data_IF_006366036687
#
_entry.id   IF_006366036687
#
_cell.length_a   1.000
_cell.length_b   1.000
_cell.length_c   1.000
_cell.angle_alpha   90.00
_cell.angle_beta   90.00
_cell.angle_gamma   90.00
#
_symmetry.space_group_name_H-M   'P 1'
#
loop_
_entity.id
_entity.type
_entity.pdbx_description
1 polymer ?
#
# COMPACT_ATOMS: atom_id res chain seq x y z
N UNK A 1 7.49 -3.57 -11.55
CA UNK A 1 8.65 -4.24 -11.54
C UNK A 1 8.11 -5.35 -10.61
N UNK A 2 8.02 -4.95 -8.67
CA UNK A 2 7.42 -6.53 -8.16
C UNK A 2 6.43 -7.66 -9.26
N UNK A 3 5.35 -7.12 -9.16
CA UNK A 3 4.02 -7.68 -9.82
C UNK A 3 4.69 -8.52 -11.18
N UNK A 4 5.66 -8.14 -11.99
CA UNK A 4 6.41 -9.23 -12.95
C UNK A 4 6.97 -9.96 -12.60
N UNK A 5 7.69 -9.72 -11.82
CA UNK A 5 8.43 -10.76 -10.99
C UNK A 5 7.80 -11.63 -10.21
N UNK A 6 6.80 -11.21 -9.24
CA UNK A 6 5.90 -12.62 -8.64
C UNK A 6 4.97 -12.89 -9.65
N UNK A 7 4.82 -12.70 -10.75
CA UNK A 7 3.74 -13.39 -12.03
C UNK A 7 4.92 -14.31 -13.25
N UNK A 8 5.92 -13.79 -12.65
CA UNK A 8 7.05 -14.98 -13.99
C UNK A 8 6.58 -14.03 -15.07
N UNK A 9 6.64 -12.99 -15.31
CA UNK A 9 6.24 -12.21 -17.04
C UNK A 9 7.51 -11.12 -16.86
N UNK A 10 8.13 -11.81 -18.17
CA UNK A 10 9.24 -10.97 -18.54
C UNK A 10 9.04 -10.04 -19.88
N UNK A 11 9.57 -9.08 -19.43
CA UNK A 11 9.43 -7.61 -20.90
C UNK A 11 8.46 -8.09 -21.84
N UNK A 12 9.29 -8.84 -22.13
CA UNK A 12 8.85 -9.34 -24.07
C UNK A 12 7.75 -10.05 -24.06
N UNK A 13 6.74 -10.93 -22.84
CA UNK A 13 6.09 -11.08 -22.77
C UNK A 13 4.86 -10.30 -22.57
N UNK A 14 4.83 -9.18 -22.09
CA UNK A 14 4.24 -8.00 -22.30
C UNK A 14 4.00 -7.23 -23.48
N UNK A 15 5.10 -7.11 -24.39
CA UNK A 15 5.17 -6.85 -25.61
C UNK A 15 4.46 -7.40 -27.09
N UNK A 16 4.75 -9.04 -26.37
CA UNK A 16 3.97 -10.05 -27.19
C UNK A 16 2.39 -10.00 -26.52
N UNK A 17 1.99 -9.99 -25.41
CA UNK A 17 0.98 -9.85 -25.59
C UNK A 17 0.07 -8.25 -26.04
N UNK A 18 0.83 -7.46 -25.91
CA UNK A 18 0.06 -5.78 -26.58
C UNK A 18 -0.17 -5.96 -27.87
N UNK A 19 0.98 -6.42 -28.67
CA UNK A 19 0.43 -6.78 -29.90
C UNK A 19 -0.72 -8.02 -30.71
N UNK A 20 -0.97 -9.04 -29.51
CA UNK A 20 -1.98 -9.97 -29.54
C UNK A 20 -3.15 -9.12 -29.40
N UNK A 21 -3.07 -8.60 -28.63
CA UNK A 21 -4.69 -7.64 -27.94
C UNK A 21 -4.79 -6.63 -29.45
N UNK A 22 -4.03 -5.83 -30.00
CA UNK A 22 -4.37 -5.24 -31.01
C UNK A 22 -4.54 -6.13 -32.29
N UNK A 23 -4.29 -6.49 -32.47
CA UNK A 23 -4.62 -7.65 -33.62
C UNK A 23 -6.17 -8.37 -33.12
N UNK A 24 -6.29 -8.70 -31.98
CA UNK A 24 -7.93 -8.52 -31.86
C UNK A 24 -8.54 -7.41 -31.66
N UNK A 25 -8.21 -6.38 -31.66
CA UNK A 25 -8.86 -4.78 -31.44
C UNK A 25 -9.22 -4.55 -33.32
N UNK A 26 -8.15 -5.09 -33.88
CA UNK A 26 -8.47 -4.29 -35.35
C UNK A 26 -9.03 -4.98 -36.13
N UNK A 27 -9.95 -6.69 -35.52
CA UNK A 27 -10.63 -7.80 -36.08
C UNK A 27 -12.07 -6.94 -36.14
N UNK A 28 -12.90 -7.09 -37.35
CA UNK A 28 -14.07 -6.52 -37.69
C UNK A 28 -15.15 -6.61 -36.85
N UNK A 29 -15.40 -5.34 -36.51
CA UNK A 29 -16.66 -5.20 -35.61
C UNK A 29 -17.85 -6.04 -36.28
N UNK A 30 -18.33 -6.46 -36.19
CA UNK A 30 -19.91 -7.21 -36.56
C UNK A 30 -21.05 -6.12 -36.34
N UNK A 31 -20.23 -4.62 -36.64
CA UNK A 31 -21.80 -3.51 -36.63
C UNK A 31 -20.40 -2.50 -36.98
N UNK A 32 -21.34 -1.25 -36.99
CA UNK A 32 -20.88 0.26 -37.08
C UNK A 32 -19.76 0.81 -36.59
N UNK A 33 -18.85 0.28 -35.29
CA UNK A 33 -17.54 0.52 -34.96
C UNK A 33 -16.77 0.01 -33.87
N UNK A 34 -15.79 0.09 -33.48
CA UNK A 34 -14.81 -0.75 -32.48
C UNK A 34 -15.87 -0.56 -31.33
N UNK A 35 -15.78 -1.30 -29.98
CA UNK A 35 -16.44 -0.99 -29.10
C UNK A 35 -15.78 -0.01 -28.42
N UNK A 36 -16.27 1.44 -27.71
CA UNK A 36 -15.46 2.17 -27.00
C UNK A 36 -14.56 1.50 -25.94
N UNK A 37 -15.00 0.48 -25.56
CA UNK A 37 -14.67 0.13 -24.11
C UNK A 37 -13.57 -0.59 -24.40
N UNK A 38 -13.21 -1.44 -25.77
CA UNK A 38 -11.99 -2.07 -26.31
C UNK A 38 -11.06 -0.67 -27.23
N UNK A 39 -11.40 0.28 -27.32
CA UNK A 39 -10.42 1.22 -27.62
C UNK A 39 -9.76 1.43 -26.57
N UNK A 40 -10.40 2.44 -25.29
CA UNK A 40 -10.34 2.73 -24.03
C UNK A 40 -9.09 1.86 -23.35
N UNK A 41 -9.36 0.53 -23.34
CA UNK A 41 -8.40 -0.59 -23.01
C UNK A 41 -7.37 -0.91 -24.00
N UNK A 42 -7.18 -0.67 -25.34
CA UNK A 42 -5.79 -0.46 -25.82
C UNK A 42 -4.96 0.89 -25.42
N UNK A 43 -5.92 1.51 -25.43
CA UNK A 43 -4.47 2.76 -24.67
C UNK A 43 -3.94 2.50 -23.66
N UNK A 44 -4.73 1.94 -22.89
CA UNK A 44 -4.08 1.59 -21.33
C UNK A 44 -3.07 0.71 -21.60
N UNK A 45 -3.20 -0.24 -22.61
CA UNK A 45 -2.22 -1.45 -22.81
C UNK A 45 -1.11 -1.05 -23.21
N UNK A 46 -1.36 0.02 -24.17
CA UNK A 46 0.17 0.60 -24.98
C UNK A 46 0.44 1.39 -24.23
N UNK A 47 0.35 1.76 -22.81
CA UNK A 47 1.02 2.64 -21.93
C UNK A 47 1.79 1.49 -20.93
N UNK A 48 1.44 0.22 -20.95
CA UNK A 48 2.46 -0.57 -20.89
C UNK A 48 3.75 -0.92 -21.63
N UNK A 49 4.04 -0.70 -22.36
CA UNK A 49 5.32 -0.64 -23.20
C UNK A 49 6.21 0.40 -22.72
N UNK A 50 5.63 1.61 -22.53
CA UNK A 50 6.22 2.59 -21.66
C UNK A 50 7.10 2.28 -20.19
N UNK A 51 6.25 1.76 -19.86
CA UNK A 51 6.23 0.45 -17.97
C UNK A 51 7.16 -0.37 -18.35
N UNK A 52 7.25 -0.75 -19.09
CA UNK A 52 8.35 -1.56 -18.88
C UNK A 52 9.48 -1.09 -19.84
N UNK A 53 9.95 -0.39 -20.15
CA UNK A 53 11.46 0.50 -20.32
C UNK A 53 11.63 1.00 -18.71
N UNK A 54 10.72 1.76 -18.06
CA UNK A 54 11.35 1.85 -16.96
C UNK A 54 10.87 1.35 -15.87
N UNK A 55 10.72 0.02 -15.74
CA UNK A 55 10.95 -0.60 -14.76
C UNK A 55 12.46 -1.69 -15.05
N UNK A 56 12.58 -1.75 -16.62
CA UNK A 56 14.47 -2.28 -16.89
C UNK A 56 15.40 -1.39 -16.52
N UNK A 57 15.10 0.00 -16.93
CA UNK A 57 16.23 1.00 -16.54
C UNK A 57 16.12 0.86 -14.77
N UNK A 58 15.13 0.90 -13.70
CA UNK A 58 14.83 0.67 -12.59
C UNK A 58 15.49 -0.61 -12.07
N UNK A 59 15.11 -1.49 -12.84
CA UNK A 59 16.28 -3.17 -12.57
C UNK A 59 17.49 -2.65 -12.40
N UNK A 60 18.07 -2.44 -13.39
CA UNK A 60 19.71 -1.83 -13.52
C UNK A 60 20.12 -1.14 -12.54
N UNK A 61 19.37 0.20 -12.26
CA UNK A 61 19.68 1.36 -11.20
C UNK A 61 19.68 0.08 -10.12
N UNK A 62 18.98 -0.79 -9.93
CA UNK A 62 19.20 -1.20 -8.07
C UNK A 62 20.06 -2.29 -8.51
N UNK A 63 20.43 -3.45 -9.33
CA UNK A 63 21.56 -3.72 -9.64
C UNK A 63 23.14 -3.04 -9.35
N UNK A 64 23.32 -1.53 -10.01
CA UNK A 64 23.98 -1.14 -9.96
C UNK A 64 24.48 -0.50 -8.52
N UNK A 65 23.03 -0.39 -7.68
CA UNK A 65 23.52 0.04 -6.59
C UNK A 65 23.55 -0.83 -5.18
N UNK A 66 23.34 -2.42 -5.94
CA UNK A 66 23.40 -3.54 -4.69
C UNK A 66 22.49 -3.78 -3.76
N UNK A 67 21.13 -2.65 -4.38
CA UNK A 67 19.72 -3.22 -3.86
C UNK A 67 18.99 -3.76 -4.27
N UNK A 68 18.55 -4.92 -2.95
CA UNK A 68 17.10 -5.52 -3.40
C UNK A 68 15.66 -5.30 -2.66
N UNK A 69 13.97 -5.72 -3.47
CA UNK A 69 13.37 -5.80 -2.99
C UNK A 69 13.24 -7.25 -2.93
N UNK A 70 11.68 -7.42 -1.60
CA UNK A 70 11.82 -8.74 -1.85
C UNK A 70 11.08 -9.49 -2.46
N UNK A 71 10.49 -9.01 -3.72
CA UNK A 71 10.68 -9.87 -4.75
C UNK A 71 11.65 -10.14 -5.78
N UNK A 72 13.05 -9.30 -5.37
CA UNK A 72 14.37 -9.75 -6.17
C UNK A 72 14.87 -11.26 -5.62
N UNK A 73 14.88 -10.92 -4.05
CA UNK A 73 14.90 -12.33 -3.58
C UNK A 73 14.32 -13.34 -3.70
N UNK A 74 13.07 -13.85 -3.63
CA UNK A 74 12.96 -14.63 -4.16
C UNK A 74 12.82 -14.91 -6.02
N UNK A 75 12.91 -14.46 -6.81
CA UNK A 75 13.67 -14.57 -8.20
C UNK A 75 14.69 -14.40 -8.27
N UNK A 76 15.62 -14.60 -7.22
CA UNK A 76 16.90 -14.93 -7.37
C UNK A 76 17.05 -16.12 -6.78
N UNK A 77 16.47 -16.75 -5.65
CA UNK A 77 16.51 -18.03 -5.23
C UNK A 77 15.93 -18.85 -6.10
N UNK A 78 14.96 -19.26 -7.16
CA UNK A 78 14.64 -19.13 -8.21
C UNK A 78 15.62 -19.44 -9.13
N UNK A 79 16.16 -18.36 -9.69
CA UNK A 79 17.20 -18.87 -10.55
C UNK A 79 18.49 -19.38 -10.03
N UNK A 80 18.84 -19.70 -8.54
CA UNK A 80 20.11 -20.23 -8.45
C UNK A 80 19.33 -21.88 -8.05
N UNK A 81 18.60 -22.09 -7.73
CA UNK A 81 17.79 -23.57 -8.00
C UNK A 81 17.39 -24.15 -9.18
N UNK A 82 17.54 -23.26 -10.29
CA UNK A 82 16.96 -23.78 -11.69
C UNK A 82 18.51 -23.63 -12.41
N UNK A 83 19.49 -23.32 -11.89
CA UNK A 83 21.11 -23.22 -12.43
C UNK A 83 22.18 -24.19 -11.52
N UNK A 84 22.19 -24.30 -10.52
CA UNK A 84 22.23 -25.22 -9.74
C UNK A 84 21.63 -26.03 -8.50
N UNK A 85 21.95 -27.77 -9.42
CA UNK A 85 21.15 -28.43 -8.58
C UNK A 85 21.45 -29.14 -7.48
N UNK A 86 22.69 -28.45 -6.75
CA UNK A 86 23.32 -28.78 -6.04
C UNK A 86 22.53 -27.74 -4.62
N UNK A 87 22.39 -26.73 -4.75
CA UNK A 87 21.51 -26.02 -3.91
C UNK A 87 20.33 -26.56 -3.40
N UNK A 88 19.69 -27.39 -4.25
CA UNK A 88 17.94 -28.20 -4.26
C UNK A 88 18.55 -29.39 -3.14
N UNK A 89 19.43 -30.04 -3.29
CA UNK A 89 20.20 -31.02 -2.78
C UNK A 89 20.22 -30.69 -1.14
N UNK A 90 21.37 -29.40 -0.60
CA UNK A 90 21.24 -28.68 0.02
C UNK A 90 20.06 -28.00 1.24
N UNK A 91 19.08 -27.91 0.36
CA UNK A 91 17.60 -27.26 0.94
C UNK A 91 17.39 -28.57 1.78
N UNK A 92 17.19 -29.32 0.78
CA UNK A 92 16.53 -30.96 1.24
C UNK A 92 16.96 -31.63 2.52
N UNK A 93 18.44 -31.50 2.75
CA UNK A 93 19.21 -32.30 3.56
C UNK A 93 19.01 -31.30 4.96
N UNK A 94 18.32 -30.41 4.99
CA UNK A 94 18.10 -29.53 6.33
C UNK A 94 16.61 -29.58 6.43
N UNK A 95 15.41 -29.97 5.52
CA UNK A 95 14.03 -29.89 5.60
C UNK A 95 13.93 -31.09 5.34
N UNK A 96 14.13 -32.39 5.94
CA UNK A 96 13.43 -33.79 5.84
C UNK A 96 11.86 -33.81 5.47
N UNK A 97 10.74 -33.13 6.23
CA UNK A 97 9.45 -32.83 6.23
C UNK A 97 8.98 -31.61 5.84
N UNK A 98 8.36 -31.06 4.84
CA UNK A 98 7.83 -29.56 4.77
C UNK A 98 6.40 -29.32 4.97
N UNK A 99 6.40 -28.63 5.42
CA UNK A 99 5.28 -27.82 5.88
C UNK A 99 4.95 -26.71 5.26
N UNK A 100 3.76 -26.25 4.69
CA UNK A 100 3.43 -24.99 3.90
C UNK A 100 2.04 -24.54 4.24
N UNK A 101 2.10 -23.44 5.10
CA UNK A 101 1.14 -23.21 5.47
C UNK A 101 0.44 -21.69 4.76
N UNK A 102 -1.10 -21.40 4.96
CA UNK A 102 -1.55 -20.13 3.89
C UNK A 102 -0.94 -19.99 2.44
N UNK A 103 -0.71 -21.74 1.94
CA UNK A 103 -0.49 -21.95 0.74
C UNK A 103 -1.04 -21.33 -0.33
N UNK A 104 -2.87 -20.61 -0.34
CA UNK A 104 -2.93 -20.13 -1.07
C UNK A 104 -2.96 -18.61 -1.54
N UNK A 105 -1.79 -17.85 -0.48
CA UNK A 105 -1.03 -16.73 -0.66
C UNK A 105 -0.07 -16.35 -1.42
N UNK A 106 0.52 -17.39 -1.62
CA UNK A 106 1.30 -18.05 -2.19
C UNK A 106 1.73 -16.99 -3.59
N UNK A 107 2.95 -16.30 -4.18
CA UNK A 107 2.75 -16.13 -5.44
C UNK A 107 3.25 -17.14 -6.52
N UNK A 108 3.21 -16.94 -8.15
CA UNK A 108 3.76 -17.89 -8.96
C UNK A 108 4.64 -18.13 -8.63
N UNK A 109 5.94 -17.47 -8.43
CA UNK A 109 7.31 -17.48 -8.42
C UNK A 109 7.61 -18.26 -7.03
N UNK A 110 6.85 -18.07 -6.04
CA UNK A 110 6.97 -18.88 -5.06
C UNK A 110 6.58 -19.94 -5.20
N UNK A 111 5.84 -20.40 -5.54
CA UNK A 111 5.06 -21.77 -5.73
C UNK A 111 5.99 -22.25 -6.78
N UNK A 112 6.48 -21.49 -8.06
CA UNK A 112 7.37 -22.29 -8.62
C UNK A 112 9.20 -22.69 -7.93
N UNK A 113 9.75 -21.57 -7.23
CA UNK A 113 10.29 -22.00 -6.28
C UNK A 113 10.16 -23.54 -5.61
N UNK A 114 9.47 -23.33 -4.84
CA UNK A 114 8.50 -24.64 -3.95
C UNK A 114 8.46 -25.43 -4.52
N UNK A 115 7.96 -25.29 -5.46
CA UNK A 115 8.13 -27.24 -6.56
C UNK A 115 9.06 -27.49 -7.30
N UNK A 116 9.99 -26.09 -7.65
CA UNK A 116 11.54 -26.78 -7.60
C UNK A 116 12.11 -27.73 -6.61
N UNK A 117 12.47 -26.93 -5.77
CA UNK A 117 12.53 -27.31 -4.28
C UNK A 117 12.13 -28.87 -3.94
N UNK A 118 11.07 -28.83 -4.12
CA UNK A 118 10.72 -29.97 -3.05
C UNK A 118 9.62 -30.78 -3.81
N UNK A 119 9.77 -30.79 -5.16
CA UNK A 119 9.14 -31.94 -5.97
C UNK A 119 9.70 -33.37 -5.73
N UNK A 120 8.04 -34.02 -5.75
CA UNK A 120 9.15 -35.84 -4.86
C UNK A 120 9.82 -35.68 -3.42
N UNK A 121 9.50 -34.41 -2.74
CA UNK A 121 10.07 -34.58 -1.34
C UNK A 121 8.85 -34.78 -0.44
N UNK A 122 8.76 -34.91 1.14
CA UNK A 122 7.73 -35.45 1.83
C UNK A 122 7.28 -33.66 1.71
N UNK A 123 6.25 -32.95 1.65
CA UNK A 123 5.78 -32.37 1.85
C UNK A 123 4.03 -32.29 1.89
N UNK A 124 3.47 -31.14 2.52
CA UNK A 124 2.34 -30.66 2.87
C UNK A 124 1.92 -29.27 3.04
N UNK A 125 1.01 -29.07 2.17
CA UNK A 125 0.13 -28.03 2.12
C UNK A 125 -0.86 -27.50 2.87
N UNK A 126 -1.13 -26.86 3.46
CA UNK A 126 -2.04 -26.11 4.07
C UNK A 126 -3.26 -24.89 3.79
N UNK A 127 -4.03 -24.45 3.41
CA UNK A 127 -4.70 -23.27 2.66
C UNK A 127 -6.49 -23.75 2.62
N UNK A 128 -7.15 -22.34 2.19
CA UNK A 128 -8.28 -21.92 2.34
C UNK A 128 -8.62 -21.06 0.94
N UNK A 129 -9.08 -21.34 0.07
CA UNK A 129 -8.39 -20.86 -1.15
C UNK A 129 -9.98 -19.86 -1.49
N UNK A 130 -11.58 -19.85 -0.60
CA UNK A 130 -11.59 -19.16 -0.22
C UNK A 130 -11.19 -17.55 0.08
N UNK A 131 -10.15 -17.88 0.93
CA UNK A 131 -9.23 -16.38 1.82
C UNK A 131 -8.26 -16.18 0.63
N UNK A 132 -8.13 -16.29 -0.16
CA UNK A 132 -7.00 -16.10 -1.39
C UNK A 132 -7.06 -14.56 -1.48
N UNK A 133 -6.94 -13.61 -0.76
CA UNK A 133 -7.20 -12.25 -0.89
C UNK A 133 -5.68 -11.64 -1.45
N UNK A 134 -4.77 -12.03 -1.55
CA UNK A 134 -3.55 -11.51 -2.18
C UNK A 134 -3.08 -11.74 -3.59
N UNK A 135 -4.16 -11.45 -4.41
CA UNK A 135 -4.20 -11.81 -5.94
C UNK A 135 -3.61 -10.21 -6.85
N UNK A 136 -3.41 -9.24 -5.65
CA UNK A 136 -2.72 -7.91 -6.23
C UNK A 136 -1.12 -8.07 -5.99
N UNK A 137 -0.72 -9.10 -5.03
CA UNK A 137 0.98 -9.82 -4.75
C UNK A 137 0.94 -11.01 -5.48
N UNK A 138 0.27 -11.15 -6.52
CA UNK A 138 0.79 -12.39 -7.83
C UNK A 138 -0.01 -13.80 -6.88
N UNK A 139 -0.73 -14.01 -5.66
CA UNK A 139 -1.82 -14.93 -5.44
C UNK A 139 -2.30 -15.27 -6.56
N UNK A 140 -2.41 -16.41 -6.16
CA UNK A 140 -3.03 -17.51 -7.21
C UNK A 140 -4.58 -18.46 -6.33
N UNK A 141 -5.90 -17.93 -6.53
CA UNK A 141 -6.76 -19.05 -6.21
C UNK A 141 -6.90 -20.43 -6.67
N UNK A 142 -5.85 -21.00 -7.80
CA UNK A 142 -5.80 -21.81 -8.37
C UNK A 142 -4.18 -22.63 -7.66
N UNK A 143 -3.44 -22.30 -6.73
CA UNK A 143 -2.11 -22.91 -6.22
C UNK A 143 -2.46 -23.83 -5.52
N UNK A 144 -3.71 -24.04 -5.08
CA UNK A 144 -4.17 -25.00 -4.39
C UNK A 144 -4.25 -26.58 -5.25
N UNK A 145 -5.03 -25.90 -5.68
CA UNK A 145 -5.41 -27.19 -7.07
C UNK A 145 -4.01 -27.91 -7.90
N UNK A 146 -3.28 -26.54 -7.86
CA UNK A 146 -2.28 -26.92 -9.01
C UNK A 146 -0.94 -27.48 -8.43
N UNK A 147 -1.08 -27.67 -6.53
CA UNK A 147 -0.06 -28.42 -5.98
C UNK A 147 0.02 -29.91 -5.82
N UNK A 148 -1.47 -30.51 -6.60
CA UNK A 148 -1.53 -32.03 -6.52
C UNK A 148 -0.48 -32.45 -8.07
N UNK A 149 -0.63 -31.03 -9.18
CA UNK A 149 0.20 -31.51 -10.02
C UNK A 149 1.71 -31.08 -10.11
N UNK A 150 1.83 -30.19 -9.19
CA UNK A 150 2.97 -29.32 -9.29
C UNK A 150 4.10 -30.28 -7.80
N UNK A 151 3.93 -30.97 -6.98
CA UNK A 151 4.43 -31.26 -6.28
C UNK A 151 4.87 -33.11 -6.53
N UNK A 152 3.78 -33.93 -7.25
CA UNK A 152 4.03 -35.32 -7.29
C UNK A 152 2.77 -35.72 -8.05
N UNK A 153 2.79 -37.47 -8.48
CA UNK A 153 1.60 -38.06 -8.71
C UNK A 153 0.60 -38.35 -8.11
N UNK A 154 1.20 -38.40 -6.61
CA UNK A 154 -0.14 -39.14 -5.75
C UNK A 154 0.11 -38.74 -4.50
N UNK A 155 -1.46 -37.41 -4.76
CA UNK A 155 -1.16 -37.02 -3.16
C UNK A 155 -2.59 -36.94 -2.73
N UNK A 156 -2.74 -37.04 -1.50
CA UNK A 156 -3.71 -37.18 -0.56
C UNK A 156 -4.43 -35.91 -0.27
N UNK A 157 -5.73 -35.39 -0.68
CA UNK A 157 -6.57 -34.22 -0.43
C UNK A 157 -7.03 -34.30 1.03
N UNK A 158 -7.15 -33.47 1.77
CA UNK A 158 -7.97 -33.91 3.29
C UNK A 158 -8.81 -32.39 3.63
N UNK A 159 -9.82 -32.77 4.24
CA UNK A 159 -10.44 -31.28 4.47
C UNK A 159 -10.43 -31.47 5.55
N UNK A 160 -10.34 -29.73 6.37
CA UNK A 160 -10.79 -29.54 7.70
C UNK A 160 -11.63 -29.02 7.97
N UNK A 161 -13.03 -29.14 7.93
CA UNK A 161 -14.52 -28.88 7.90
C UNK A 161 -14.80 -28.60 9.35
N UNK A 162 -14.34 -29.21 10.31
CA UNK A 162 -14.47 -28.61 11.91
C UNK A 162 -13.78 -27.63 11.94
N UNK A 163 -14.90 -26.34 12.28
CA UNK A 163 -14.27 -24.81 13.28
C UNK A 163 -14.23 -25.10 14.76
N UNK A 164 -13.24 -24.77 15.51
CA UNK A 164 -12.52 -24.93 16.96
C UNK A 164 -12.86 -23.38 17.39
N UNK A 165 -12.40 -22.86 16.63
CA UNK A 165 -12.42 -21.32 16.65
C UNK A 165 -13.60 -20.50 16.59
N UNK A 166 -14.92 -20.62 16.00
CA UNK A 166 -15.43 -20.13 16.04
C UNK A 166 -16.84 -20.35 16.42
N UNK A 167 -17.70 -19.72 17.04
CA UNK A 167 -19.75 -20.01 17.27
C UNK A 167 -20.20 -20.39 16.35
N UNK A 168 -21.31 -20.71 16.60
CA UNK A 168 -22.41 -21.77 15.54
C UNK A 168 -22.69 -20.61 14.43
N UNK A 169 -23.37 -19.88 15.10
CA UNK A 169 -24.22 -18.66 14.53
C UNK A 169 -22.98 -17.52 13.60
N UNK A 170 -21.56 -17.60 14.02
CA UNK A 170 -20.54 -16.83 13.00
C UNK A 170 -20.28 -17.80 11.92
N UNK A 171 -20.30 -19.16 12.57
CA UNK A 171 -19.70 -20.29 11.09
C UNK A 171 -21.45 -20.34 9.92
N UNK A 172 -22.45 -20.02 10.59
CA UNK A 172 -23.66 -19.94 9.47
C UNK A 172 -23.83 -18.60 9.02
N UNK A 173 -23.17 -17.28 9.42
CA UNK A 173 -22.84 -16.48 8.79
C UNK A 173 -21.78 -16.30 7.53
N UNK A 174 -20.93 -16.95 8.18
CA UNK A 174 -19.51 -17.24 7.16
C UNK A 174 -19.79 -17.86 5.81
N UNK A 175 -20.63 -19.53 6.50
CA UNK A 175 -21.16 -19.87 5.21
C UNK A 175 -22.14 -19.65 4.08
N UNK A 176 -23.06 -18.76 4.47
CA UNK A 176 -23.96 -18.01 3.90
C UNK A 176 -23.17 -17.43 2.55
N UNK A 177 -22.07 -16.40 3.30
CA UNK A 177 -21.45 -15.34 2.77
C UNK A 177 -20.83 -16.73 1.76
N UNK A 178 -19.85 -17.51 1.73
CA UNK A 178 -19.47 -18.46 1.16
C UNK A 178 -19.43 -18.78 0.17
N UNK A 179 -20.91 -19.03 -0.06
CA UNK A 179 -21.91 -20.00 -0.65
C UNK A 179 -21.69 -19.64 -1.97
N UNK A 180 -21.77 -18.70 -2.83
CA UNK A 180 -21.66 -18.29 -4.20
C UNK A 180 -19.90 -18.76 -4.54
N UNK A 181 -19.13 -18.68 -3.92
CA UNK A 181 -17.65 -18.52 -3.90
C UNK A 181 -17.29 -20.09 -4.34
N UNK A 182 -18.66 -21.21 -3.53
CA UNK A 182 -18.48 -22.64 -3.98
C UNK A 182 -19.28 -23.35 -5.12
N UNK A 183 -19.85 -22.45 -5.99
CA UNK A 183 -20.14 -22.26 -7.50
C UNK A 183 -18.97 -22.31 -8.53
N UNK A 184 -17.96 -21.16 -7.88
CA UNK A 184 -16.91 -21.02 -8.84
C UNK A 184 -15.76 -22.38 -9.20
N UNK A 185 -15.39 -22.22 -10.36
CA UNK A 185 -14.51 -23.43 -10.45
C UNK A 185 -13.13 -23.44 -9.83
N UNK A 186 -12.40 -24.78 -9.40
CA UNK A 186 -11.93 -24.56 -8.34
C UNK A 186 -11.60 -26.06 -7.14
N UNK A 187 -10.93 -26.21 -6.15
CA UNK A 187 -10.91 -27.36 -5.42
C UNK A 187 -12.48 -26.65 -4.64
N UNK A 188 -12.79 -28.42 -4.51
CA UNK A 188 -13.61 -28.56 -3.44
C UNK A 188 -13.48 -27.86 -1.68
N UNK A 189 -14.26 -27.11 -1.95
CA UNK A 189 -14.66 -26.63 0.10
C UNK A 189 -15.91 -27.15 0.09
N UNK A 190 -15.43 -27.88 1.89
CA UNK A 190 -16.57 -28.42 2.53
C UNK A 190 -17.10 -27.33 3.39
N UNK A 191 -18.57 -27.79 3.52
CA UNK A 191 -18.83 -25.76 4.51
C UNK A 191 -18.54 -26.80 6.24
N UNK A 192 -18.26 -25.42 6.67
CA UNK A 192 -17.63 -25.96 8.11
C UNK A 192 -18.86 -25.52 8.77
N UNK A 193 -18.31 -26.58 9.86
CA UNK A 193 -19.55 -27.03 10.75
C UNK A 193 -18.54 -27.01 12.22
N UNK A 194 -19.70 -26.25 13.36
CA UNK A 194 -19.06 -25.97 14.69
C UNK A 194 -18.88 -27.52 15.21
N UNK A 195 -17.46 -26.95 16.05
CA UNK A 195 -17.07 -28.05 17.15
C UNK A 195 -17.95 -28.45 18.47
N UNK A 196 -17.81 -29.51 18.75
CA UNK A 196 -18.59 -30.06 19.72
C UNK A 196 -18.98 -28.60 21.10
N UNK A 197 -18.22 -28.14 20.97
CA UNK A 197 -17.57 -27.37 22.48
C UNK A 197 -18.17 -25.58 21.71
N UNK A 198 -18.58 -25.80 20.77
CA UNK A 198 -18.41 -24.04 19.85
C UNK A 198 -19.84 -23.13 20.75
N UNK A 199 -19.39 -22.45 21.26
CA UNK A 199 -20.14 -21.39 21.64
C UNK A 199 -21.25 -20.51 20.98
N UNK A 200 -22.26 -20.37 21.25
CA UNK A 200 -24.16 -19.82 20.34
C UNK A 200 -23.75 -18.19 20.83
N UNK A 201 -22.45 -17.61 21.11
CA UNK A 201 -22.81 -15.88 21.32
C UNK A 201 -23.69 -15.13 20.01
N UNK A 202 -24.45 -14.51 20.30
CA UNK A 202 -24.75 -13.46 19.46
C UNK A 202 -23.77 -12.57 18.55
N UNK A 203 -24.62 -12.78 17.18
CA UNK A 203 -24.22 -12.47 15.90
C UNK A 203 -25.02 -10.70 15.77
N UNK A 204 -24.47 -9.57 15.90
CA UNK A 204 -25.40 -8.75 15.82
C UNK A 204 -24.70 -7.76 14.26
N UNK A 205 -25.65 -7.14 13.76
CA UNK A 205 -25.44 -6.83 12.43
C UNK A 205 -25.90 -5.33 11.98
N UNK A 206 -25.19 -4.22 11.91
CA UNK A 206 -25.44 -2.82 12.25
C UNK A 206 -25.53 -2.36 10.79
N UNK A 207 -26.17 -1.31 10.59
CA UNK A 207 -26.53 -0.87 9.18
C UNK A 207 -27.19 0.51 9.21
N UNK A 208 -26.64 1.35 9.85
CA UNK A 208 -27.09 3.01 10.47
C UNK A 208 -27.15 3.42 8.86
N UNK A 209 -27.03 4.93 8.49
CA UNK A 209 -27.13 5.57 7.58
C UNK A 209 -25.89 6.28 7.15
N UNK A 210 -25.18 6.14 8.32
CA UNK A 210 -23.61 7.10 8.12
C UNK A 210 -22.61 6.45 9.14
N UNK A 211 -21.51 6.44 8.98
CA UNK A 211 -20.33 6.23 8.96
C UNK A 211 -20.03 6.62 10.45
N UNK A 212 -20.24 7.62 10.77
CA UNK A 212 -20.69 8.17 12.24
C UNK A 212 -21.00 7.11 13.01
N UNK A 213 -22.59 7.10 13.25
CA UNK A 213 -23.28 6.51 13.51
C UNK A 213 -22.66 5.08 13.37
N UNK A 214 -22.24 4.44 12.69
CA UNK A 214 -21.97 2.96 12.58
C UNK A 214 -20.65 2.92 13.55
N UNK A 215 -19.99 4.26 13.75
CA UNK A 215 -18.61 3.66 14.89
C UNK A 215 -19.08 4.03 16.46
N UNK A 216 -19.83 4.84 16.45
CA UNK A 216 -20.57 5.07 18.17
C UNK A 216 -21.28 4.01 17.94
N UNK A 217 -22.18 3.18 17.30
CA UNK A 217 -22.57 1.84 17.39
C UNK A 217 -21.82 0.65 17.95
N UNK A 218 -20.85 0.89 17.58
CA UNK A 218 -19.59 -0.23 17.85
C UNK A 218 -19.02 0.22 18.41
N UNK A 219 -18.81 1.59 18.79
CA UNK A 219 -17.90 1.59 19.91
C UNK A 219 -18.83 1.36 21.10
N UNK A 220 -19.76 1.55 21.23
CA UNK A 220 -20.71 1.28 22.70
C UNK A 220 -21.07 -0.40 22.52
N UNK A 221 -21.31 -0.54 21.89
CA UNK A 221 -21.36 -2.34 21.65
C UNK A 221 -19.74 -2.98 22.10
N UNK A 222 -18.71 -2.26 21.61
CA UNK A 222 -17.04 -3.11 22.32
C UNK A 222 -17.12 -2.64 23.68
N UNK A 223 -17.48 -1.77 23.89
CA UNK A 223 -17.28 -0.70 26.09
C UNK A 223 -17.95 -1.91 26.54
N UNK A 224 -19.38 -2.12 25.67
CA UNK A 224 -20.30 -2.63 27.40
C UNK A 224 -19.95 -4.10 27.11
N UNK A 225 -19.29 -4.74 26.34
CA UNK A 225 -18.62 -6.34 26.18
C UNK A 225 -17.18 -6.25 26.82
N UNK A 226 -16.57 -5.46 26.69
CA UNK A 226 -15.35 -5.50 27.46
C UNK A 226 -15.35 -5.08 28.99
N UNK A 227 -16.89 -4.29 29.18
CA UNK A 227 -16.63 -4.28 30.41
C UNK A 227 -17.16 -5.18 31.19
N UNK A 228 -18.15 -5.77 30.65
CA UNK A 228 -18.48 -7.52 31.10
C UNK A 228 -18.00 -8.57 31.77
N UNK A 229 -16.41 -8.62 31.45
CA UNK A 229 -15.41 -9.49 32.36
C UNK A 229 -14.05 -8.67 32.71
N UNK A 230 -13.59 -9.33 33.59
CA UNK A 230 -12.52 -8.75 34.29
C UNK A 230 -11.50 -10.30 34.09
N UNK A 231 -10.38 -10.31 33.39
CA UNK A 231 -9.98 -9.68 32.59
C UNK A 231 -10.69 -9.31 31.72
N UNK A 232 -10.92 -8.23 31.11
CA UNK A 232 -11.28 -7.91 29.19
C UNK A 232 -11.42 -8.86 28.23
N UNK A 233 -12.11 -9.16 27.06
CA UNK A 233 -11.13 -10.13 26.27
C UNK A 233 -10.88 -9.15 25.19
N UNK A 234 -10.14 -9.56 23.94
CA UNK A 234 -9.22 -9.48 23.11
C UNK A 234 -10.42 -8.22 22.34
N UNK A 235 -10.55 -7.64 21.32
CA UNK A 235 -11.50 -7.30 20.26
C UNK A 235 -10.23 -6.69 19.41
N UNK A 236 -10.99 -6.75 18.15
CA UNK A 236 -10.40 -6.52 16.97
C UNK A 236 -11.56 -5.55 15.75
N UNK A 237 -11.14 -4.38 15.64
CA UNK A 237 -12.03 -4.05 14.11
C UNK A 237 -11.34 -4.00 13.18
N UNK A 238 -11.82 -4.70 11.69
CA UNK A 238 -11.19 -4.34 10.39
C UNK A 238 -11.92 -3.85 9.58
N UNK A 239 -11.25 -3.02 9.57
CA UNK A 239 -11.77 -1.88 8.13
C UNK A 239 -11.34 -1.96 6.90
N UNK A 240 -12.19 -1.86 5.56
CA UNK A 240 -11.75 -2.17 4.47
C UNK A 240 -11.16 -0.96 3.82
N UNK A 241 -11.20 -0.05 4.34
CA UNK A 241 -10.71 1.38 4.00
C UNK A 241 -10.05 2.39 5.30
N UNK A 242 -8.32 2.11 5.02
CA UNK A 242 -7.86 3.46 6.21
C UNK A 242 -8.29 4.40 6.50
N UNK A 243 -8.91 5.18 5.42
CA UNK A 243 -9.17 6.72 5.54
C UNK A 243 -10.67 6.44 6.14
N UNK A 244 -10.88 5.62 6.98
CA UNK A 244 -12.15 5.09 7.56
C UNK A 244 -12.30 4.73 9.67
N UNK A 245 -10.41 4.97 9.74
CA UNK A 245 -9.67 4.79 10.85
C UNK A 245 -10.37 5.30 11.85
N UNK A 246 -9.88 6.28 11.06
CA UNK A 246 -10.26 7.40 12.57
C UNK A 246 -11.55 8.36 13.07
N UNK A 247 -12.09 7.87 12.68
CA UNK A 247 -13.94 7.80 12.87
C UNK A 247 -14.48 6.75 14.23
N UNK A 248 -13.52 5.53 13.84
CA UNK A 248 -14.03 4.37 15.19
C UNK A 248 -13.05 4.99 16.27
N UNK A 249 -11.52 5.24 15.93
CA UNK A 249 -10.89 5.76 16.90
C UNK A 249 -11.07 6.52 18.04
N UNK A 250 -11.76 7.89 17.22
CA UNK A 250 -12.63 8.82 17.98
C UNK A 250 -13.67 8.36 18.48
N UNK A 251 -14.49 7.48 18.24
CA UNK A 251 -15.45 7.08 18.88
C UNK A 251 -15.34 6.53 19.99
N UNK A 252 -14.48 5.41 20.19
CA UNK A 252 -13.84 4.46 21.10
C UNK A 252 -12.89 5.19 22.14
N UNK A 253 -12.41 6.26 21.32
CA UNK A 253 -11.40 6.91 22.77
C UNK A 253 -12.75 7.73 23.21
N UNK A 254 -13.63 8.34 22.78
CA UNK A 254 -15.23 8.62 23.49
C UNK A 254 -15.62 8.20 24.78
N UNK A 255 -15.54 6.89 24.71
CA UNK A 255 -16.01 5.63 25.14
C UNK A 255 -15.27 5.22 26.32
N UNK A 256 -13.56 5.46 26.56
CA UNK A 256 -12.58 5.42 27.29
C UNK A 256 -12.22 3.88 26.54
N UNK A 257 -12.74 3.54 25.93
CA UNK A 257 -12.14 2.07 25.41
C UNK A 257 -10.46 2.38 24.46
N UNK A 258 -9.44 1.87 25.43
CA UNK A 258 -7.93 1.79 24.92
C UNK A 258 -8.08 1.29 23.35
N UNK A 259 -7.12 1.69 22.64
CA UNK A 259 -7.11 1.49 21.14
C UNK A 259 -6.02 1.24 20.75
N UNK A 260 -5.49 0.39 19.61
CA UNK A 260 -3.60 0.09 18.98
C UNK A 260 -4.39 -0.01 17.49
N UNK A 261 -3.55 0.93 17.06
CA UNK A 261 -3.27 0.66 15.53
C UNK A 261 -2.45 -0.10 15.21
N UNK A 262 -2.94 -1.41 14.46
CA UNK A 262 -2.00 -2.38 13.87
C UNK A 262 -1.32 -1.53 12.21
N UNK A 263 -0.40 -1.68 11.99
CA UNK A 263 0.11 -0.67 11.14
C UNK A 263 1.43 0.74 10.89
N UNK A 264 2.25 0.44 10.53
CA UNK A 264 3.23 1.78 10.39
C UNK A 264 2.48 3.19 9.92
N UNK A 265 1.12 2.77 9.16
CA UNK A 265 1.09 4.00 8.45
C UNK A 265 0.05 5.44 9.77
N UNK A 266 -0.30 4.84 10.71
CA UNK A 266 -0.83 5.83 11.84
C UNK A 266 0.24 6.74 12.52
N UNK A 267 1.47 6.18 12.32
CA UNK A 267 2.72 7.06 13.16
C UNK A 267 2.86 8.80 12.65
N UNK A 268 2.76 8.36 11.23
CA UNK A 268 2.86 9.83 10.96
C UNK A 268 1.57 10.16 10.72
N UNK A 269 0.10 9.84 11.24
CA UNK A 269 -0.74 10.97 11.00
C UNK A 269 -0.99 11.72 12.49
N UNK A 270 -0.09 11.24 13.14
CA UNK A 270 -0.53 11.80 14.76
C UNK A 270 0.31 13.45 14.49
N UNK A 271 -0.07 14.05 14.89
CA UNK A 271 -0.25 15.56 14.86
C UNK A 271 1.37 15.82 15.42
N UNK A 272 1.48 15.59 16.48
CA UNK A 272 3.13 15.46 17.62
C UNK A 272 4.50 15.32 16.88
N UNK A 273 3.69 13.70 15.68
CA UNK A 273 5.05 12.94 15.11
C UNK A 273 5.20 14.03 13.84
N UNK A 274 4.25 14.13 13.65
CA UNK A 274 4.03 14.90 12.23
C UNK A 274 4.82 16.46 12.57
N UNK A 275 4.78 17.35 13.32
CA UNK A 275 5.44 17.98 13.71
C UNK A 275 6.84 17.60 14.01
N UNK A 276 7.53 16.89 14.76
CA UNK A 276 8.60 16.29 14.76
C UNK A 276 9.31 16.24 13.45
N UNK A 277 8.67 15.43 12.25
CA UNK A 277 9.11 15.06 11.04
C UNK A 277 9.27 16.48 10.15
N UNK A 278 7.70 17.51 10.35
CA UNK A 278 8.57 18.71 9.45
C UNK A 278 9.65 19.06 9.97
N UNK A 279 9.61 19.36 11.46
CA UNK A 279 10.89 20.26 12.11
C UNK A 279 12.02 19.51 11.48
N UNK A 280 12.36 18.38 11.32
CA UNK A 280 14.02 17.62 11.15
C UNK A 280 13.76 17.68 9.61
N UNK A 281 13.22 17.92 8.42
CA UNK A 281 12.95 18.07 7.48
C UNK A 281 13.10 19.66 7.22
N UNK A 282 12.71 20.96 8.00
CA UNK A 282 13.04 22.54 7.69
C UNK A 282 14.43 22.04 8.07
N UNK A 283 15.24 21.41 9.37
CA UNK A 283 16.25 22.22 9.70
C UNK A 283 17.49 21.26 8.52
N UNK A 284 16.82 20.03 7.94
CA UNK A 284 17.57 19.23 6.91
C UNK A 284 17.89 20.06 5.38
N UNK A 285 16.58 20.86 4.88
CA UNK A 285 16.20 21.51 3.80
C UNK A 285 15.67 22.71 3.82
N UNK A 286 16.12 23.86 3.24
CA UNK A 286 15.38 25.17 3.32
C UNK A 286 14.58 25.67 2.75
N UNK A 287 14.60 24.42 1.68
CA UNK A 287 13.11 24.11 0.61
C UNK A 287 11.98 23.41 0.78
N UNK A 288 11.63 22.86 2.47
CA UNK A 288 10.74 22.68 2.71
C UNK A 288 9.70 23.41 3.37
N UNK A 289 9.34 23.72 2.54
CA UNK A 289 8.29 25.05 2.97
C UNK A 289 7.01 24.84 2.92
N UNK A 290 6.72 23.71 2.74
CA UNK A 290 5.32 22.89 3.02
C UNK A 290 5.32 22.61 4.45
N UNK A 291 6.10 21.94 5.06
CA UNK A 291 6.73 22.04 6.35
C UNK A 291 6.62 22.60 7.39
N UNK A 292 7.42 24.12 6.96
CA UNK A 292 7.91 25.31 7.65
C UNK A 292 6.22 25.71 7.82
N UNK A 293 5.52 25.82 7.04
CA UNK A 293 4.26 26.40 7.03
C UNK A 293 3.25 25.65 7.78
N UNK A 294 3.28 24.47 8.16
CA UNK A 294 2.46 23.60 8.61
C UNK A 294 2.87 23.83 10.28
N UNK A 295 4.32 24.25 10.54
CA UNK A 295 5.18 24.45 11.59
C UNK A 295 4.77 26.12 12.00
N UNK A 296 4.34 26.82 11.64
CA UNK A 296 4.27 28.38 11.83
C UNK A 296 2.34 28.20 11.76
N UNK A 297 1.66 27.37 11.10
CA UNK A 297 0.57 27.25 10.91
C UNK A 297 -0.35 26.60 12.35
N UNK A 298 1.05 26.00 12.63
CA UNK A 298 0.39 24.98 13.52
C UNK A 298 0.28 25.37 15.36
N UNK A 299 -0.03 24.66 16.42
CA UNK A 299 -0.31 24.89 17.70
C UNK A 299 0.54 25.71 18.76
N UNK A 300 2.10 25.45 18.17
CA UNK A 300 3.01 26.32 18.84
C UNK A 300 2.98 27.59 18.31
N UNK A 301 3.46 28.06 16.88
CA UNK A 301 3.19 29.31 16.73
C UNK A 301 1.87 29.84 16.50
N UNK A 302 0.79 29.08 15.86
CA UNK A 302 -0.84 29.78 15.59
C UNK A 302 -0.62 31.64 15.07
N UNK A 303 0.33 31.20 13.92
CA UNK A 303 0.85 32.09 12.54
C UNK A 303 -0.60 32.36 11.87
N UNK A 304 -1.30 33.58 11.71
CA UNK A 304 -2.50 32.92 10.83
C UNK A 304 -2.16 33.23 9.30
N UNK A 305 -3.44 32.77 8.65
CA UNK A 305 -3.73 32.72 6.99
C UNK A 305 -3.23 34.04 6.33
N UNK A 306 -3.70 35.39 7.18
CA UNK A 306 -2.93 36.53 6.89
C UNK A 306 -1.60 36.78 6.43
N UNK A 307 -1.12 36.62 8.32
CA UNK A 307 0.17 36.71 8.02
C UNK A 307 1.31 35.72 7.03
N UNK A 308 0.97 34.78 7.09
CA UNK A 308 1.42 33.94 5.94
C UNK A 308 1.34 34.48 4.50
N UNK A 309 0.01 34.91 4.28
CA UNK A 309 0.33 35.69 2.78
C UNK A 309 1.08 36.40 2.58
N UNK A 310 1.03 37.19 3.69
CA UNK A 310 1.82 38.63 4.02
C UNK A 310 3.46 38.13 3.89
N UNK A 311 3.80 36.37 4.14
CA UNK A 311 4.85 36.47 4.42
C UNK A 311 5.47 35.98 2.69
N UNK A 312 4.36 35.32 1.99
CA UNK A 312 4.25 34.89 0.49
C UNK A 312 4.78 35.96 -0.03
N UNK A 313 4.32 37.37 0.06
CA UNK A 313 3.94 38.44 -0.47
C UNK A 313 5.71 38.95 -0.14
N UNK A 314 6.28 38.70 1.27
CA UNK A 314 8.02 38.89 1.37
C UNK A 314 8.76 38.09 0.22
N UNK A 315 8.72 37.20 0.23
CA UNK A 315 8.84 35.85 -0.92
C UNK A 315 9.28 36.36 -1.94
N UNK A 316 7.64 37.05 -2.39
CA UNK A 316 8.07 37.62 -4.21
C UNK A 316 8.29 38.89 -4.34
N UNK A 317 8.63 39.59 -3.23
CA UNK A 317 9.30 41.18 -3.38
C UNK A 317 10.98 40.81 -3.29
N UNK A 318 11.47 39.66 -2.37
CA UNK A 318 12.45 39.11 -2.70
C UNK A 318 13.12 38.64 -3.86
N UNK A 319 12.32 37.92 -4.39
CA UNK A 319 12.52 36.94 -5.77
C UNK A 319 12.56 38.03 -6.92
N UNK A 320 11.99 39.17 -6.66
CA UNK A 320 11.83 40.73 -7.25
C UNK A 320 12.98 42.01 -7.37
N UNK A 321 13.87 41.45 -6.30
CA UNK A 321 15.14 42.57 -6.33
C UNK A 321 16.31 41.81 -5.47
N UNK A 322 17.42 42.65 -6.06
CA UNK A 322 18.50 41.46 -5.17
C UNK A 322 18.59 42.20 -3.72
N UNK A 323 18.82 40.74 -2.94
CA UNK A 323 18.89 40.83 -1.33
C UNK A 323 19.67 42.01 -0.85
N UNK A 324 21.26 41.56 -2.07
CA UNK A 324 22.43 42.82 -0.91
C UNK A 324 21.63 43.94 -1.70
N UNK A 325 20.74 44.90 -1.86
CA UNK A 325 20.60 46.48 -2.34
C UNK A 325 21.04 46.42 -3.47
N UNK A 326 22.13 46.17 -4.23
CA UNK A 326 22.75 46.35 -5.90
C UNK A 326 21.70 46.12 -7.01
N UNK A 327 20.88 46.97 -7.19
CA UNK A 327 20.07 46.44 -8.55
C UNK A 327 21.15 45.57 -9.73
N UNK A 328 20.97 44.80 -9.73
CA UNK A 328 21.42 43.98 -10.94
C UNK A 328 21.04 44.77 -12.25
N UNK A 329 22.12 44.56 -13.14
CA UNK A 329 21.45 44.64 -14.34
C UNK A 329 20.53 43.99 -15.22
N UNK A 330 19.51 44.39 -15.90
CA UNK A 330 18.04 43.23 -17.03
C UNK A 330 18.95 42.38 -17.23
N UNK A 331 20.12 42.47 -18.14
CA UNK A 331 20.27 41.38 -18.67
C UNK A 331 21.13 40.54 -18.21
N UNK A 332 21.67 40.57 -16.60
CA UNK A 332 22.38 39.54 -15.54
C UNK A 332 20.91 39.08 -14.40
N UNK A 333 19.93 39.79 -14.65
CA UNK A 333 18.98 38.92 -13.76
C UNK A 333 17.98 38.87 -15.10
N UNK A 334 17.54 38.86 -16.15
CA UNK A 334 17.60 37.67 -17.35
C UNK A 334 18.07 36.37 -17.38
N UNK A 335 19.30 36.41 -17.09
CA UNK A 335 20.15 35.43 -17.45
C UNK A 335 20.49 34.33 -15.80
N UNK A 336 19.93 35.46 -14.94
CA UNK A 336 20.13 34.72 -13.90
C UNK A 336 18.26 33.55 -13.97
N UNK A 337 17.80 34.27 -14.06
CA UNK A 337 16.32 33.78 -14.02
C UNK A 337 16.50 32.61 -15.01
N UNK A 338 16.79 32.49 -16.41
CA UNK A 338 17.00 31.47 -16.85
C UNK A 338 17.85 30.60 -16.25
N UNK A 339 18.79 30.37 -15.73
CA UNK A 339 20.50 29.51 -15.22
C UNK A 339 20.04 29.00 -13.64
N UNK A 340 19.00 29.64 -13.04
CA UNK A 340 18.53 29.27 -11.34
C UNK A 340 17.72 28.47 -11.69
N UNK A 341 17.87 26.99 -10.85
CA UNK A 341 17.32 25.98 -10.53
C UNK A 341 16.25 26.54 -9.41
N UNK A 342 14.97 25.46 -8.99
CA UNK A 342 13.96 26.39 -8.61
C UNK A 342 14.46 26.02 -7.17
N UNK A 343 15.49 25.56 -6.83
CA UNK A 343 16.10 25.50 -4.85
C UNK A 343 17.01 26.73 -5.06
N UNK A 344 17.34 27.83 -6.18
CA UNK A 344 18.50 29.08 -5.66
C UNK A 344 17.96 30.07 -5.61
N UNK A 345 16.31 30.11 -5.93
CA UNK A 345 14.98 31.34 -6.05
C UNK A 345 14.90 31.43 -4.17
N UNK A 346 14.83 32.75 -3.55
CA UNK A 346 14.52 32.90 -1.98
C UNK A 346 12.95 32.37 -2.19
N UNK A 347 13.04 31.65 -0.64
CA UNK A 347 11.50 31.30 -0.42
C UNK A 347 11.33 31.71 0.65
N UNK A 348 10.18 31.21 1.90
CA UNK A 348 10.00 31.36 2.95
C UNK A 348 10.56 31.74 3.71
N UNK A 349 11.61 30.69 4.35
CA UNK A 349 12.65 30.39 5.08
C UNK A 349 13.38 31.88 5.00
N UNK A 350 14.10 32.62 3.56
CA UNK A 350 14.94 33.49 3.58
C UNK A 350 14.00 34.81 3.75
N UNK A 351 12.30 34.66 3.50
CA UNK A 351 11.85 35.92 4.21
C UNK A 351 11.42 36.04 5.44
N UNK A 352 11.36 34.79 6.46
CA UNK A 352 11.94 35.05 7.43
C UNK A 352 12.82 35.78 7.85
N UNK A 353 14.23 35.18 7.57
CA UNK A 353 15.14 35.46 8.05
C UNK A 353 15.61 37.15 7.55
N UNK A 354 14.88 37.61 6.85
CA UNK A 354 15.08 38.98 6.19
C UNK A 354 14.07 39.78 7.13
N UNK A 355 12.72 38.88 7.59
CA UNK A 355 11.90 39.72 8.51
C UNK A 355 12.36 39.88 10.15
N UNK A 356 13.05 38.83 10.45
CA UNK A 356 13.92 38.58 11.84
C UNK A 356 15.05 39.97 11.81
N UNK A 357 15.57 40.17 10.84
CA UNK A 357 16.78 41.28 10.76
C UNK A 357 16.66 42.58 10.44
N UNK A 358 15.45 42.68 9.85
CA UNK A 358 14.91 44.17 9.21
C UNK A 358 14.38 44.93 10.87
N UNK A 359 15.62 46.33 10.98
CA UNK A 359 15.18 47.00 11.63
C UNK A 359 13.97 47.91 11.66
N UNK A 360 13.70 48.06 13.12
CA UNK A 360 12.06 48.29 13.50
C UNK A 360 11.60 49.61 13.04
N UNK A 361 12.40 50.31 11.97
CA UNK A 361 12.30 51.45 10.95
C UNK A 361 10.75 50.56 9.89
N UNK A 362 10.13 51.14 9.95
CA UNK A 362 8.76 50.74 9.23
C UNK A 362 8.42 51.66 7.85
N UNK A 363 9.59 52.28 7.81
CA UNK A 363 9.68 53.18 6.55
C UNK A 363 9.94 52.26 4.93
N UNK A 364 10.05 51.43 4.83
CA UNK A 364 10.56 50.31 4.05
C UNK A 364 9.52 49.44 3.60
N UNK A 365 8.31 49.72 4.52
CA UNK A 365 7.61 48.48 4.79
C UNK A 365 6.33 49.69 4.13
N UNK A 366 6.25 50.55 3.43
CA UNK A 366 5.45 51.19 2.69
C UNK A 366 4.75 51.08 1.63
N UNK A 367 5.75 49.96 1.04
CA UNK A 367 5.46 49.51 -0.87
C UNK A 367 4.85 48.33 -0.83
N UNK A 368 4.70 48.08 0.41
CA UNK A 368 3.42 46.38 0.53
C UNK A 368 2.56 46.42 0.71
N UNK A 369 1.60 48.06 0.53
CA UNK A 369 0.61 48.31 0.48
C UNK A 369 -0.35 48.48 -0.81
N UNK A 370 0.36 48.58 -1.68
CA UNK A 370 -0.13 48.41 -3.09
C UNK A 370 -0.56 47.25 -3.96
#
# INVERSE_FOLDING_TARGET
GSRLQENRVAPGDMEAFVREFHAVVDLPAGGTGAYKQVEEWAERIDSLTTLMALVEEFQEAKRLRGVLEFSDQIALALEIVQRFPHAIEQVRSRHQVVLLDEYQDTSVAQTTLLTELFRGHPVMAVGDPHQAIYGWRGASSSNLADFVTGFGESIATYSLSTSWRNGARILDAANTIAGPLRELPGPEVETLKPSPKASNHALELVYPETLAEEAVQVASWLADRLGESNPPPSAAIIVRARAHQGVFIDALSQRGVPVHVLGIGGLLDDPAIADIVCTLRVIAQTSAESELIRLLAGAKWRVGVADLHALAGTVRWLQGRDYHGVALPEDVQARLKNSVSAHDAPGLFDALRFMAQAPEDHTQWRDYSA
#
